data_IF_270491203658
#
_entry.id   IF_270491203658
#
_cell.length_a   1.000
_cell.length_b   1.000
_cell.length_c   1.000
_cell.angle_alpha   90.00
_cell.angle_beta   90.00
_cell.angle_gamma   90.00
#
_symmetry.space_group_name_H-M   'P 1'
#
loop_
_entity.id
_entity.type
_entity.pdbx_description
1 polymer ?
#
# COMPACT_ATOMS: atom_id res chain seq x y z
N UNK A 1 2.76 52.23 -52.88
CA UNK A 1 2.38 51.86 -54.58
C UNK A 1 2.49 50.71 -54.71
N UNK A 2 1.02 50.34 -54.80
CA UNK A 2 0.40 49.72 -56.01
C UNK A 2 0.55 48.64 -56.55
N UNK A 3 0.04 47.69 -56.87
CA UNK A 3 -1.71 47.77 -57.19
C UNK A 3 -1.82 45.31 -56.91
N UNK A 4 -2.70 45.08 -56.36
CA UNK A 4 -3.77 44.99 -57.27
C UNK A 4 -4.30 43.84 -58.17
N UNK A 5 -4.86 42.73 -58.27
CA UNK A 5 -5.74 42.03 -59.21
C UNK A 5 -5.88 40.90 -58.62
N UNK A 6 -6.93 39.53 -58.42
CA UNK A 6 -8.21 39.78 -58.90
C UNK A 6 -7.83 38.42 -59.58
N UNK A 7 -8.89 37.09 -59.32
CA UNK A 7 -10.20 36.50 -59.81
C UNK A 7 -10.15 35.62 -61.18
N UNK A 8 -10.20 34.74 -61.15
CA UNK A 8 -11.73 34.10 -61.41
C UNK A 8 -11.44 32.42 -61.61
N UNK A 9 -12.15 31.60 -60.54
CA UNK A 9 -13.88 30.48 -61.15
C UNK A 9 -13.56 30.47 -63.06
N UNK A 10 -14.10 29.01 -63.03
CA UNK A 10 -14.88 28.36 -63.62
C UNK A 10 -14.31 27.03 -63.67
N UNK A 11 -15.03 25.66 -63.20
CA UNK A 11 -16.37 24.87 -64.09
C UNK A 11 -15.71 24.73 -65.15
N UNK A 12 -16.16 23.60 -65.12
CA UNK A 12 -16.96 22.28 -66.14
C UNK A 12 -15.97 20.80 -66.29
N UNK A 13 -16.61 20.14 -65.71
CA UNK A 13 -17.32 18.50 -66.58
C UNK A 13 -16.78 17.64 -67.32
N UNK A 14 -16.95 16.28 -67.40
CA UNK A 14 -17.41 15.05 -67.68
C UNK A 14 -16.41 14.58 -68.44
N UNK A 15 -16.11 13.24 -68.55
CA UNK A 15 -16.26 12.47 -69.15
C UNK A 15 -15.83 11.18 -68.71
N UNK A 16 -16.61 10.02 -68.38
CA UNK A 16 -16.70 8.37 -68.34
C UNK A 16 -15.80 7.71 -69.08
N UNK A 17 -15.00 6.98 -68.78
CA UNK A 17 -14.60 5.64 -69.51
C UNK A 17 -14.51 4.28 -68.61
N UNK A 18 -15.05 3.47 -68.51
CA UNK A 18 -15.13 1.66 -67.67
C UNK A 18 -13.96 1.35 -68.83
N UNK A 19 -13.76 0.39 -67.63
CA UNK A 19 -12.70 -0.89 -68.40
C UNK A 19 -12.24 -1.38 -67.14
N UNK A 20 -12.81 -2.83 -67.57
CA UNK A 20 -12.93 -3.61 -65.98
C UNK A 20 -11.83 -4.68 -65.57
N UNK A 21 -11.89 -5.33 -64.34
CA UNK A 21 -11.46 -6.28 -64.59
C UNK A 21 -9.90 -6.61 -63.60
N UNK A 22 -9.77 -7.14 -62.44
CA UNK A 22 -9.27 -8.05 -61.92
C UNK A 22 -9.28 -7.72 -60.49
N UNK A 23 -9.78 -8.97 -60.42
CA UNK A 23 -10.47 -9.21 -58.58
C UNK A 23 -8.86 -10.07 -58.07
N UNK A 24 -8.04 -9.50 -56.97
CA UNK A 24 -7.34 -10.20 -55.75
C UNK A 24 -7.88 -10.09 -54.75
N UNK A 25 -8.83 -10.36 -54.01
CA UNK A 25 -9.28 -10.29 -52.19
C UNK A 25 -8.05 -10.27 -51.85
N UNK A 26 -8.04 -8.64 -50.92
CA UNK A 26 -7.92 -8.46 -50.27
C UNK A 26 -8.55 -8.53 -48.36
N UNK A 27 -8.37 -9.97 -48.03
CA UNK A 27 -9.16 -10.34 -46.93
C UNK A 27 -8.61 -8.47 -45.96
N UNK A 28 -9.29 -7.46 -45.71
CA UNK A 28 -9.38 -6.31 -44.83
C UNK A 28 -9.99 -7.42 -43.49
N UNK A 29 -8.83 -7.56 -42.53
CA UNK A 29 -8.95 -7.99 -41.23
C UNK A 29 -9.53 -6.50 -40.60
N UNK A 30 -11.18 -6.60 -41.17
CA UNK A 30 -11.72 -5.94 -39.42
C UNK A 30 -11.22 -6.15 -38.27
N UNK A 31 -10.03 -5.26 -37.52
CA UNK A 31 -10.16 -5.34 -36.19
C UNK A 31 -11.17 -5.08 -35.52
N UNK A 32 -12.20 -5.82 -34.99
CA UNK A 32 -12.91 -5.70 -34.48
C UNK A 32 -12.59 -5.15 -32.93
N UNK A 33 -12.57 -3.79 -32.98
CA UNK A 33 -12.20 -2.99 -31.80
C UNK A 33 -13.43 -2.76 -30.87
N UNK A 34 -13.74 -3.63 -29.91
CA UNK A 34 -14.96 -3.60 -29.43
C UNK A 34 -15.28 -2.60 -28.02
N UNK A 35 -15.04 -1.75 -28.08
CA UNK A 35 -15.56 -0.10 -27.32
C UNK A 35 -16.10 -1.40 -26.26
N UNK A 36 -16.12 -2.21 -25.32
CA UNK A 36 -17.28 -2.39 -24.78
C UNK A 36 -17.54 -1.29 -23.75
N UNK A 37 -18.59 -0.66 -23.84
CA UNK A 37 -19.13 0.25 -23.15
C UNK A 37 -19.31 0.69 -22.12
N UNK A 38 -18.63 1.71 -21.19
CA UNK A 38 -18.37 1.64 -19.91
C UNK A 38 -19.65 1.58 -19.32
N UNK A 39 -20.31 0.39 -18.39
CA UNK A 39 -21.53 0.60 -18.09
C UNK A 39 -21.99 1.80 -16.73
N UNK A 40 -20.98 2.02 -16.13
CA UNK A 40 -21.31 2.92 -15.06
C UNK A 40 -21.39 2.40 -13.89
N UNK A 41 -21.84 3.43 -12.88
CA UNK A 41 -21.63 2.51 -11.51
C UNK A 41 -23.30 2.17 -11.39
N UNK A 42 -23.92 2.96 -11.58
CA UNK A 42 -25.39 2.80 -11.13
C UNK A 42 -26.23 1.40 -11.87
N UNK A 43 -26.68 0.51 -11.48
CA UNK A 43 -26.85 -0.49 -11.95
C UNK A 43 -26.09 -1.85 -11.56
N UNK A 44 -24.82 -1.26 -11.40
CA UNK A 44 -23.23 -2.23 -11.39
C UNK A 44 -23.92 -3.38 -10.11
N UNK A 45 -23.17 -4.35 -10.55
CA UNK A 45 -22.86 -5.54 -9.81
C UNK A 45 -22.33 -5.45 -9.20
N UNK A 46 -21.46 -5.15 -7.89
CA UNK A 46 -19.90 -5.47 -7.53
C UNK A 46 -19.96 -6.77 -6.01
N UNK A 47 -19.14 -7.33 -6.13
CA UNK A 47 -18.89 -8.17 -5.42
C UNK A 47 -17.39 -7.62 -4.49
N UNK A 48 -17.57 -7.81 -3.11
CA UNK A 48 -16.39 -7.93 -2.24
C UNK A 48 -16.30 -9.06 -1.37
N UNK A 49 -15.65 -9.53 -1.76
CA UNK A 49 -14.41 -11.13 -0.96
C UNK A 49 -13.82 -10.57 0.18
N UNK A 50 -14.31 -11.07 1.05
CA UNK A 50 -13.04 -10.33 2.67
C UNK A 50 -12.55 -11.11 3.06
N UNK A 51 -11.68 -11.42 3.42
CA UNK A 51 -10.75 -12.43 4.04
C UNK A 51 -11.37 -13.19 5.51
N UNK A 52 -12.00 -11.94 6.46
CA UNK A 52 -12.74 -12.25 7.41
C UNK A 52 -12.93 -11.15 7.73
N UNK A 53 -14.65 -10.90 8.07
CA UNK A 53 -15.99 -9.86 8.88
C UNK A 53 -15.67 -10.19 10.51
N UNK A 54 -14.94 -10.90 10.73
CA UNK A 54 -14.58 -11.15 12.19
C UNK A 54 -13.80 -9.64 12.59
N UNK A 55 -13.08 -9.92 11.92
CA UNK A 55 -11.72 -8.19 11.81
C UNK A 55 -12.60 -7.48 11.55
N UNK A 56 -12.93 -6.50 12.87
CA UNK A 56 -13.75 -5.35 12.85
C UNK A 56 -13.33 -4.17 11.82
N UNK A 57 -11.32 -4.12 11.66
CA UNK A 57 -11.40 -3.11 10.54
C UNK A 57 -11.71 -3.62 9.11
N UNK A 58 -11.62 -5.09 8.60
CA UNK A 58 -11.69 -5.45 7.52
C UNK A 58 -13.70 -5.63 7.07
N UNK A 59 -14.45 -5.80 8.32
CA UNK A 59 -15.66 -5.25 7.89
C UNK A 59 -16.01 -4.15 7.88
N UNK A 60 -15.63 -2.88 8.77
CA UNK A 60 -15.54 -1.16 8.42
C UNK A 60 -15.59 -1.02 6.68
N UNK A 61 -14.42 -1.60 6.19
CA UNK A 61 -13.82 -1.84 5.31
C UNK A 61 -14.97 -1.94 4.30
N UNK A 62 -15.39 -2.67 4.39
CA UNK A 62 -16.17 -3.84 3.41
C UNK A 62 -17.34 -3.02 3.08
N UNK A 63 -17.89 -2.42 4.52
CA UNK A 63 -19.40 -1.88 4.52
C UNK A 63 -19.11 -0.22 4.33
N UNK A 64 -18.04 0.45 4.83
CA UNK A 64 -18.00 1.84 3.96
C UNK A 64 -17.47 1.74 2.70
N UNK A 65 -16.98 0.67 1.58
CA UNK A 65 -17.00 0.78 0.77
C UNK A 65 -18.30 0.73 -0.10
N UNK A 66 -18.70 -0.40 0.77
CA UNK A 66 -19.79 -0.48 0.05
C UNK A 66 -21.39 0.27 -0.11
N UNK A 67 -21.28 1.22 1.26
CA UNK A 67 -21.96 2.65 1.18
C UNK A 67 -21.76 3.76 0.33
N UNK A 68 -20.79 3.83 -0.37
CA UNK A 68 -20.14 4.56 -0.96
C UNK A 68 -20.26 4.24 -2.63
N UNK A 69 -20.23 3.43 -3.18
CA UNK A 69 -21.09 2.14 -4.21
C UNK A 69 -22.26 2.36 -4.17
N UNK A 70 -22.95 2.10 -3.52
CA UNK A 70 -24.03 2.21 -3.42
C UNK A 70 -24.90 3.56 -3.33
N UNK A 71 -23.93 4.58 -2.83
CA UNK A 71 -24.64 5.64 -3.27
C UNK A 71 -24.80 6.15 -4.51
N UNK A 72 -24.04 5.38 -5.77
CA UNK A 72 -24.09 6.26 -6.97
C UNK A 72 -24.67 4.75 -7.36
N UNK A 73 -25.66 4.24 -6.74
CA UNK A 73 -26.55 3.37 -7.53
C UNK A 73 -25.88 1.83 -7.99
N UNK A 74 -25.04 1.57 -7.59
CA UNK A 74 -24.05 0.21 -7.48
C UNK A 74 -25.31 -0.85 -6.67
N UNK A 75 -24.82 -2.34 -6.75
CA UNK A 75 -25.56 -3.40 -5.83
C UNK A 75 -24.35 -3.95 -5.03
N UNK A 76 -24.33 -3.59 -4.23
CA UNK A 76 -22.73 -4.48 -3.43
C UNK A 76 -23.12 -5.79 -2.92
N UNK A 77 -22.19 -6.64 -2.94
CA UNK A 77 -22.44 -7.77 -2.22
C UNK A 77 -21.39 -8.22 -1.59
N UNK A 78 -21.53 -8.12 0.15
CA UNK A 78 -19.65 -8.71 0.52
C UNK A 78 -20.06 -9.92 0.96
N UNK A 79 -18.86 -11.20 0.46
CA UNK A 79 -18.56 -12.36 0.83
C UNK A 79 -17.34 -12.69 1.84
N UNK A 80 -17.80 -13.25 2.93
CA UNK A 80 -16.92 -13.31 4.26
C UNK A 80 -16.52 -14.46 3.96
N UNK A 81 -14.28 -14.69 3.74
CA UNK A 81 -14.00 -15.95 3.26
C UNK A 81 -14.05 -17.07 4.78
N UNK A 82 -14.05 -15.87 5.83
CA UNK A 82 -13.81 -16.48 7.29
C UNK A 82 -12.30 -17.24 7.34
N UNK A 83 -10.99 -16.70 6.82
CA UNK A 83 -9.78 -17.27 6.73
C UNK A 83 -9.84 -18.48 5.47
N UNK A 84 -10.87 -19.15 4.93
CA UNK A 84 -10.51 -20.24 4.18
C UNK A 84 -10.27 -19.28 2.58
N UNK A 85 -9.12 -19.64 2.25
CA UNK A 85 -8.97 -19.34 0.99
C UNK A 85 -9.86 -20.36 -0.10
N UNK A 86 -9.87 -21.26 0.33
CA UNK A 86 -11.11 -22.61 -0.89
C UNK A 86 -12.70 -21.67 -0.77
N UNK A 87 -12.95 -21.37 0.14
CA UNK A 87 -14.47 -20.54 0.32
C UNK A 87 -14.24 -19.10 -0.56
N UNK A 88 -12.90 -18.68 -0.47
CA UNK A 88 -12.33 -17.26 -0.99
C UNK A 88 -12.75 -17.57 -2.71
N UNK A 89 -12.07 -18.33 -3.20
CA UNK A 89 -12.29 -18.74 -4.51
C UNK A 89 -13.13 -19.34 -5.21
N UNK A 90 -14.33 -20.09 -4.36
CA UNK A 90 -15.83 -20.18 -5.00
C UNK A 90 -16.60 -18.76 -5.02
N UNK A 91 -16.29 -17.94 -4.19
CA UNK A 91 -17.00 -16.79 -3.52
C UNK A 91 -16.47 -16.12 -4.79
N UNK A 92 -15.19 -15.86 -5.10
CA UNK A 92 -14.51 -15.23 -6.56
C UNK A 92 -15.34 -15.65 -8.11
N UNK A 93 -15.19 -17.14 -8.06
CA UNK A 93 -15.70 -17.67 -9.16
C UNK A 93 -17.26 -17.52 -8.93
N UNK A 94 -18.31 -17.40 -7.67
CA UNK A 94 -19.63 -17.28 -7.84
C UNK A 94 -19.97 -15.65 -8.17
N UNK A 95 -19.06 -14.78 -8.07
CA UNK A 95 -19.51 -13.37 -8.36
C UNK A 95 -19.29 -13.80 -10.01
N UNK A 96 -18.47 -13.87 -10.65
CA UNK A 96 -18.41 -14.01 -11.96
C UNK A 96 -19.39 -14.51 -12.79
N UNK A 97 -19.37 -15.97 -11.79
CA UNK A 97 -20.92 -16.16 -12.71
C UNK A 97 -22.16 -15.50 -12.63
N UNK A 98 -22.46 -15.05 -11.56
CA UNK A 98 -23.32 -14.01 -11.31
C UNK A 98 -23.51 -12.69 -12.24
N UNK A 99 -22.25 -12.46 -12.98
CA UNK A 99 -22.36 -11.55 -14.11
C UNK A 99 -22.04 -9.93 -13.01
N UNK A 100 -20.69 -9.91 -11.95
CA UNK A 100 -20.59 -9.15 -11.20
C UNK A 100 -19.51 -7.76 -12.20
N UNK A 101 -19.61 -7.16 -12.28
CA UNK A 101 -18.58 -5.91 -12.84
C UNK A 101 -17.73 -5.27 -12.53
N UNK A 102 -17.53 -5.79 -10.74
CA UNK A 102 -16.41 -5.47 -10.71
C UNK A 102 -16.52 -6.22 -9.39
N UNK A 103 -14.81 -6.85 -8.85
CA UNK A 103 -14.85 -7.49 -7.67
C UNK A 103 -13.42 -6.92 -6.67
N UNK A 104 -14.01 -6.71 -5.35
CA UNK A 104 -13.21 -6.09 -4.36
C UNK A 104 -12.33 -7.45 -3.72
N UNK A 105 -11.50 -7.75 -3.76
CA UNK A 105 -10.56 -8.96 -2.96
C UNK A 105 -9.81 -8.34 -2.18
N UNK A 106 -10.03 -8.69 -0.74
CA UNK A 106 -8.56 -8.85 0.11
C UNK A 106 -8.27 -10.49 0.49
N UNK A 107 -7.38 -10.88 0.46
CA UNK A 107 -7.37 -12.49 -0.27
C UNK A 107 -6.62 -12.71 0.96
N UNK A 108 -7.32 -14.24 1.65
CA UNK A 108 -6.60 -15.04 2.67
C UNK A 108 -4.92 -15.39 2.60
N UNK A 109 -5.50 -16.01 0.89
CA UNK A 109 -3.79 -16.80 0.57
C UNK A 109 -3.62 -16.01 -0.96
N UNK A 110 -2.98 -15.13 -1.15
CA UNK A 110 -2.94 -14.68 -2.01
C UNK A 110 -2.50 -15.47 -3.54
N UNK A 111 -1.42 -16.47 -3.20
CA UNK A 111 -0.76 -17.37 -4.33
C UNK A 111 -1.94 -18.26 -4.84
N UNK A 112 -3.20 -18.84 -4.29
CA UNK A 112 -4.31 -19.45 -4.28
C UNK A 112 -5.08 -18.90 -5.13
N UNK A 113 -5.24 -17.64 -5.10
CA UNK A 113 -6.43 -17.03 -5.64
C UNK A 113 -6.37 -16.43 -7.05
N UNK A 114 -4.97 -16.54 -7.68
CA UNK A 114 -4.62 -16.21 -9.22
C UNK A 114 -5.64 -16.95 -9.98
N UNK A 115 -6.06 -18.33 -10.46
CA UNK A 115 -6.74 -18.65 -11.27
C UNK A 115 -8.03 -18.20 -11.18
N UNK A 116 -8.88 -18.20 -10.07
CA UNK A 116 -10.11 -17.71 -9.64
C UNK A 116 -10.45 -16.76 -10.24
N UNK A 117 -9.11 -15.68 -9.71
CA UNK A 117 -9.50 -13.99 -10.22
C UNK A 117 -9.00 -13.52 -12.13
N UNK A 118 -8.16 -14.40 -12.81
CA UNK A 118 -8.26 -14.89 -14.39
C UNK A 118 -9.28 -15.13 -14.83
N UNK A 119 -10.53 -16.44 -14.22
CA UNK A 119 -11.90 -16.77 -14.27
C UNK A 119 -12.86 -15.49 -14.41
N UNK A 120 -12.53 -14.70 -13.12
CA UNK A 120 -14.04 -13.78 -13.04
C UNK A 120 -13.32 -12.58 -14.49
N UNK A 121 -12.34 -12.46 -14.67
CA UNK A 121 -11.85 -11.56 -15.34
C UNK A 121 -12.18 -11.93 -17.19
N UNK A 122 -11.79 -12.49 -17.23
CA UNK A 122 -12.41 -13.93 -18.30
C UNK A 122 -13.84 -13.74 -18.52
N UNK A 123 -14.72 -13.43 -17.53
CA UNK A 123 -16.17 -13.44 -17.48
C UNK A 123 -16.45 -12.23 -17.39
N UNK A 124 -15.55 -11.00 -17.90
CA UNK A 124 -15.91 -9.62 -18.33
C UNK A 124 -15.68 -8.55 -16.44
N UNK A 125 -15.39 -9.22 -15.39
CA UNK A 125 -14.99 -8.44 -14.02
C UNK A 125 -14.02 -7.74 -13.96
N UNK A 126 -14.34 -6.65 -13.75
CA UNK A 126 -12.97 -5.96 -13.70
C UNK A 126 -12.36 -6.45 -11.92
N UNK A 127 -11.27 -6.58 -11.48
CA UNK A 127 -10.67 -6.78 -10.25
C UNK A 127 -9.57 -6.18 -9.42
N UNK A 128 -10.16 -5.70 -8.57
CA UNK A 128 -9.24 -4.85 -7.45
C UNK A 128 -8.68 -5.75 -6.47
N UNK A 129 -7.22 -5.71 -6.22
CA UNK A 129 -7.12 -7.04 -5.47
C UNK A 129 -5.95 -5.64 -4.18
N UNK A 130 -6.76 -5.98 -2.96
CA UNK A 130 -6.09 -4.91 -1.61
C UNK A 130 -5.19 -5.59 -0.86
N UNK A 131 -4.21 -5.11 -0.33
CA UNK A 131 -2.92 -5.92 0.12
C UNK A 131 -2.46 -7.32 0.11
N UNK A 132 -2.31 -7.89 -0.75
CA UNK A 132 -2.09 -9.11 -1.22
C UNK A 132 -1.60 -9.13 -2.49
N UNK A 133 -0.18 -9.38 -3.45
CA UNK A 133 -0.12 -9.61 -4.37
C UNK A 133 -0.65 -11.30 -5.34
N UNK A 134 -1.97 -11.15 -5.30
CA UNK A 134 -2.38 -12.27 -6.31
C UNK A 134 -2.07 -12.28 -7.93
N UNK A 135 -0.62 -11.53 -8.24
CA UNK A 135 -0.30 -11.87 -9.61
C UNK A 135 -1.25 -11.62 -10.79
N UNK A 136 -2.65 -11.49 -10.17
CA UNK A 136 -3.94 -11.35 -11.38
C UNK A 136 -4.40 -10.74 -10.54
N UNK A 137 -4.89 -9.34 -11.45
CA UNK A 137 -5.82 -8.22 -11.22
C UNK A 137 -6.14 -6.76 -12.12
N UNK A 138 -6.77 -6.10 -12.10
CA UNK A 138 -7.18 -4.79 -13.01
C UNK A 138 -6.14 -3.81 -12.21
N UNK A 139 -6.56 -3.85 -10.90
CA UNK A 139 -5.54 -3.35 -10.14
C UNK A 139 -5.15 -3.65 -9.05
N UNK A 140 -3.93 -3.18 -8.46
CA UNK A 140 -3.63 -3.56 -6.98
C UNK A 140 -3.55 -2.78 -6.32
N UNK A 141 -4.10 -2.40 -5.18
CA UNK A 141 -3.35 -1.23 -4.35
C UNK A 141 -3.28 -2.08 -2.85
N UNK A 142 -1.63 -1.54 -2.53
CA UNK A 142 -1.07 -1.79 -1.83
C UNK A 142 0.08 -1.01 -1.11
N UNK A 143 0.81 -0.73 -0.32
CA UNK A 143 1.92 -0.17 0.29
C UNK A 143 3.58 -0.41 -0.34
N UNK A 144 3.99 0.29 -0.31
CA UNK A 144 5.43 0.43 -0.57
C UNK A 144 6.41 -0.04 0.82
N UNK A 145 6.82 -1.42 0.70
CA UNK A 145 6.98 -1.93 2.19
C UNK A 145 8.71 -1.50 2.04
N UNK A 146 9.05 -1.91 1.10
CA UNK A 146 10.41 -1.29 1.10
C UNK A 146 10.33 0.29 1.35
N UNK A 147 10.02 1.32 0.50
CA UNK A 147 9.50 2.47 1.39
C UNK A 147 9.09 2.95 2.65
N UNK A 148 8.25 2.16 2.97
CA UNK A 148 8.08 1.88 4.93
C UNK A 148 9.39 1.74 5.59
N UNK A 149 10.07 0.74 5.21
CA UNK A 149 11.10 0.08 6.04
C UNK A 149 12.21 1.44 5.97
N UNK A 150 12.24 1.82 4.63
CA UNK A 150 13.28 3.16 4.36
C UNK A 150 12.76 4.48 5.41
N UNK A 151 11.92 4.39 5.28
CA UNK A 151 11.11 5.97 6.07
C UNK A 151 11.12 5.69 7.36
N UNK A 152 11.42 4.65 7.90
CA UNK A 152 11.58 4.53 9.16
C UNK A 152 12.78 4.57 9.70
N UNK A 153 13.93 4.24 8.85
CA UNK A 153 14.80 4.56 8.96
C UNK A 153 15.67 5.57 8.72
N UNK A 154 14.42 6.69 7.73
CA UNK A 154 15.19 7.64 7.71
C UNK A 154 14.69 8.87 9.04
N UNK A 155 13.98 8.15 9.86
CA UNK A 155 13.02 9.03 11.18
C UNK A 155 14.51 9.05 11.68
N UNK A 156 14.81 7.83 12.13
CA UNK A 156 16.01 7.42 12.52
C UNK A 156 17.28 8.31 12.25
N UNK A 157 17.99 8.21 11.48
CA UNK A 157 18.46 9.01 10.53
C UNK A 157 18.64 10.82 11.27
N UNK A 158 17.56 10.86 10.47
CA UNK A 158 17.70 12.72 11.11
C UNK A 158 17.57 12.66 12.52
N UNK A 159 16.90 11.88 14.00
CA UNK A 159 17.15 11.67 14.94
C UNK A 159 18.49 11.73 15.09
N UNK A 160 19.31 10.81 15.01
CA UNK A 160 20.61 10.61 15.32
C UNK A 160 21.41 11.61 14.37
N UNK A 161 21.47 12.51 13.49
CA UNK A 161 21.97 13.86 13.34
C UNK A 161 20.97 14.84 14.27
N UNK A 162 20.44 15.05 14.66
CA UNK A 162 19.98 15.61 15.59
C UNK A 162 20.46 15.23 17.41
N UNK A 163 20.65 14.42 17.25
CA UNK A 163 21.16 13.78 18.70
C UNK A 163 22.72 13.91 18.46
N UNK A 164 23.40 13.56 17.93
CA UNK A 164 24.42 13.24 17.71
C UNK A 164 25.31 14.45 16.43
N UNK A 165 25.35 15.60 16.75
CA UNK A 165 25.90 16.34 15.53
C UNK A 165 27.44 16.19 15.15
N UNK A 166 28.14 16.08 16.11
CA UNK A 166 29.70 15.98 16.29
C UNK A 166 30.23 14.34 16.31
N UNK A 167 29.09 13.21 16.34
CA UNK A 167 29.40 11.99 15.92
C UNK A 167 30.26 12.09 14.64
N UNK A 168 31.16 11.26 14.56
CA UNK A 168 32.08 10.23 13.71
C UNK A 168 30.62 9.36 12.54
N UNK A 169 31.69 9.32 11.75
CA UNK A 169 31.07 7.95 11.02
C UNK A 169 31.44 6.80 11.36
N UNK A 170 30.42 6.10 11.40
CA UNK A 170 30.26 4.48 12.10
C UNK A 170 30.45 4.51 13.61
N UNK A 171 29.98 5.81 14.44
CA UNK A 171 30.17 5.91 15.59
C UNK A 171 29.21 5.71 16.35
N UNK A 172 27.55 5.83 15.99
CA UNK A 172 26.27 5.63 16.42
C UNK A 172 25.65 3.94 16.05
N UNK A 173 26.04 3.42 17.33
CA UNK A 173 25.56 1.97 17.39
C UNK A 173 23.79 1.91 16.85
N UNK A 174 23.37 1.28 16.24
CA UNK A 174 22.35 1.07 15.37
C UNK A 174 21.97 -0.53 15.69
N UNK A 175 20.32 -1.18 16.18
CA UNK A 175 20.10 -2.48 16.19
C UNK A 175 18.99 -2.61 15.69
N UNK A 176 18.81 -3.73 14.60
CA UNK A 176 17.47 -3.54 13.74
C UNK A 176 16.95 -5.16 14.04
N UNK A 177 15.50 -4.76 14.45
CA UNK A 177 14.51 -6.25 14.73
C UNK A 177 14.04 -6.17 13.35
N UNK A 178 13.96 -7.41 13.14
CA UNK A 178 13.34 -7.56 11.76
C UNK A 178 12.70 -8.63 11.85
N UNK A 179 11.79 -8.99 10.32
CA UNK A 179 10.88 -10.11 10.37
C UNK A 179 11.18 -10.77 9.19
N UNK A 180 11.56 -11.52 8.34
CA UNK A 180 11.85 -12.51 7.43
C UNK A 180 10.56 -13.24 6.90
N UNK A 181 9.74 -13.59 7.48
CA UNK A 181 8.53 -14.50 7.44
C UNK A 181 8.06 -14.59 6.02
N UNK A 182 8.05 -13.68 5.51
CA UNK A 182 7.48 -13.72 4.11
C UNK A 182 8.12 -11.91 3.38
N UNK A 183 7.99 -12.24 2.08
CA UNK A 183 8.31 -11.33 1.07
C UNK A 183 8.18 -9.94 1.62
N UNK A 184 7.21 -9.44 2.17
CA UNK A 184 6.70 -8.00 2.02
C UNK A 184 7.40 -8.24 3.64
N UNK A 185 7.40 -8.21 4.27
CA UNK A 185 8.28 -8.65 5.99
C UNK A 185 9.54 -8.40 5.38
N UNK A 186 10.14 -9.25 4.46
CA UNK A 186 11.30 -9.03 4.65
C UNK A 186 12.27 -7.64 3.42
N UNK A 187 10.77 -7.40 2.41
CA UNK A 187 11.37 -6.06 1.99
C UNK A 187 10.78 -4.79 2.98
N UNK A 188 10.02 -4.71 4.02
CA UNK A 188 10.29 -3.71 5.29
C UNK A 188 11.70 -3.50 5.65
N UNK A 189 11.89 -4.87 6.16
CA UNK A 189 13.35 -5.37 6.73
C UNK A 189 14.27 -4.51 6.05
N UNK A 190 14.45 -4.91 4.48
CA UNK A 190 15.45 -4.29 3.45
C UNK A 190 15.71 -2.66 3.57
N UNK A 191 14.37 -2.31 3.51
CA UNK A 191 14.45 -0.81 3.82
C UNK A 191 15.29 -0.14 5.21
N UNK A 192 14.58 -0.68 5.69
CA UNK A 192 15.34 -0.51 7.17
C UNK A 192 16.77 -0.41 6.94
N UNK A 193 17.95 -1.55 6.49
CA UNK A 193 18.93 -1.65 6.35
C UNK A 193 19.40 -0.24 5.85
N UNK A 194 18.86 0.68 4.66
CA UNK A 194 19.23 1.68 4.58
C UNK A 194 19.48 2.89 5.18
N UNK A 195 19.75 2.40 6.59
CA UNK A 195 20.02 3.50 7.48
C UNK A 195 21.27 3.66 7.39
N UNK A 196 22.30 2.94 6.92
CA UNK A 196 23.84 3.49 7.06
C UNK A 196 24.10 3.56 5.98
N UNK A 197 23.25 4.11 4.66
CA UNK A 197 23.38 5.17 3.81
C UNK A 197 22.77 6.37 3.67
N UNK A 198 21.86 6.38 5.18
CA UNK A 198 20.92 7.62 4.62
C UNK A 198 21.62 8.47 6.06
N UNK A 199 22.32 7.94 7.26
CA UNK A 199 23.23 8.52 8.13
C UNK A 199 24.49 8.04 8.16
N UNK A 200 25.58 8.38 7.60
CA UNK A 200 26.80 7.33 7.62
C UNK A 200 27.32 7.28 9.25
N UNK A 201 27.15 8.12 10.40
CA UNK A 201 26.99 7.81 11.65
C UNK A 201 26.89 6.63 12.10
N UNK A 202 25.55 5.88 11.34
CA UNK A 202 25.07 4.88 12.19
C UNK A 202 26.26 3.78 11.63
N UNK A 203 26.08 2.83 12.68
CA UNK A 203 26.77 1.25 12.42
C UNK A 203 26.03 0.37 13.13
N UNK A 204 25.28 -0.75 11.96
CA UNK A 204 24.29 -1.47 12.05
C UNK A 204 25.29 -2.97 13.11
N UNK A 205 25.01 -2.82 13.91
CA UNK A 205 25.97 -3.51 15.51
C UNK A 205 25.31 -4.64 15.71
N UNK A 206 24.17 -4.92 15.75
CA UNK A 206 22.83 -6.35 15.43
C UNK A 206 21.75 -6.36 14.54
N UNK A 207 21.55 -7.38 14.28
CA UNK A 207 20.25 -7.86 13.34
C UNK A 207 19.50 -8.75 14.19
N UNK A 208 18.28 -9.04 14.64
CA UNK A 208 17.55 -9.97 15.33
C UNK A 208 16.50 -10.32 14.13
N UNK A 209 15.92 -11.70 13.72
CA UNK A 209 14.93 -11.75 12.96
C UNK A 209 14.01 -12.72 13.62
N UNK A 210 12.59 -12.03 13.12
CA UNK A 210 11.39 -12.43 13.64
C UNK A 210 10.99 -12.39 15.23
N UNK A 211 11.43 -10.93 15.02
CA UNK A 211 10.58 -10.34 16.66
C UNK A 211 9.48 -9.76 15.85
N UNK A 212 8.37 -10.30 15.88
CA UNK A 212 7.04 -10.00 15.08
C UNK A 212 5.78 -9.62 16.47
N UNK A 213 6.22 -9.77 17.55
CA UNK A 213 5.31 -8.97 18.82
C UNK A 213 6.13 -8.75 20.13
N UNK A 214 5.82 -7.78 20.90
CA UNK A 214 5.87 -6.80 21.75
C UNK A 214 6.96 -7.40 22.97
N UNK A 215 6.32 -9.10 23.16
CA UNK A 215 7.27 -9.61 23.99
C UNK A 215 8.45 -9.94 23.55
N UNK A 216 8.58 -10.69 22.19
CA UNK A 216 9.61 -11.26 21.63
C UNK A 216 11.07 -10.19 21.58
N UNK A 217 10.22 -8.96 21.33
CA UNK A 217 10.64 -7.73 21.18
C UNK A 217 11.88 -7.33 22.76
N UNK A 218 10.85 -7.70 23.77
CA UNK A 218 11.46 -6.76 25.10
C UNK A 218 12.37 -8.27 25.43
N UNK A 219 12.20 -9.46 25.21
CA UNK A 219 13.19 -10.69 25.66
C UNK A 219 14.56 -10.29 24.23
N UNK A 220 14.46 -9.88 23.03
CA UNK A 220 15.10 -9.64 22.47
C UNK A 220 16.09 -8.17 23.01
N UNK A 221 15.40 -7.12 23.61
CA UNK A 221 16.08 -5.96 24.18
C UNK A 221 16.96 -6.10 25.21
N UNK A 222 16.33 -7.18 26.07
CA UNK A 222 16.92 -7.54 27.21
C UNK A 222 18.68 -8.04 26.98
N UNK A 223 18.17 -9.04 25.31
CA UNK A 223 19.71 -9.54 25.60
C UNK A 223 20.69 -8.47 25.05
N UNK A 224 20.04 -7.18 23.99
CA UNK A 224 20.59 -6.81 23.14
C UNK A 224 21.50 -5.77 24.10
N UNK A 225 21.07 -4.96 25.18
CA UNK A 225 21.37 -4.29 25.98
C UNK A 225 22.60 -4.56 27.15
N UNK A 226 23.33 -5.92 27.07
CA UNK A 226 23.73 -7.10 27.55
C UNK A 226 24.82 -6.77 26.74
N UNK A 227 24.92 -7.08 26.13
CA UNK A 227 25.89 -7.68 24.69
C UNK A 227 26.13 -6.54 23.94
N UNK A 228 25.28 -5.57 23.54
CA UNK A 228 25.92 -4.05 22.98
C UNK A 228 24.85 -2.94 23.81
N UNK A 229 26.22 -2.28 25.23
CA UNK A 229 25.36 -1.39 25.73
C UNK A 229 25.61 -0.23 25.49
N UNK A 230 26.02 0.14 24.35
CA UNK A 230 26.13 1.66 23.60
C UNK A 230 25.27 1.49 22.51
N UNK A 231 24.18 0.67 22.09
CA UNK A 231 23.40 0.74 21.17
C UNK A 231 22.37 2.13 21.55
N UNK A 232 22.45 3.26 20.39
CA UNK A 232 21.62 4.49 19.95
C UNK A 232 19.75 4.30 19.96
N UNK A 233 19.92 3.59 19.27
CA UNK A 233 18.64 3.34 17.89
C UNK A 233 18.33 1.60 18.11
N UNK A 234 17.61 1.25 18.01
CA UNK A 234 16.29 0.10 17.85
C UNK A 234 15.48 0.04 16.70
N UNK A 235 15.48 0.00 15.49
CA UNK A 235 14.68 0.34 14.27
C UNK A 235 13.83 -1.53 14.18
N UNK A 236 12.27 -1.28 14.27
CA UNK A 236 11.76 -2.66 14.20
C UNK A 236 10.69 -2.45 13.20
N UNK A 237 10.41 -3.67 12.38
CA UNK A 237 9.91 -3.94 11.49
C UNK A 237 8.29 -3.16 11.42
N UNK A 238 7.44 -3.53 12.87
CA UNK A 238 6.47 -3.28 13.08
C UNK A 238 6.25 -2.41 14.75
N UNK A 239 5.27 -2.17 14.98
CA UNK A 239 5.02 -1.19 16.10
C UNK A 239 5.05 -2.04 17.35
N UNK A 240 4.46 -3.31 17.30
CA UNK A 240 4.83 -4.24 18.53
C UNK A 240 6.21 -4.27 18.83
N UNK A 241 7.12 -4.33 18.08
CA UNK A 241 8.90 -4.77 18.35
C UNK A 241 8.84 -3.42 18.66
N UNK A 242 8.07 -2.18 18.20
CA UNK A 242 9.03 -0.59 18.90
C UNK A 242 8.37 -0.47 20.05
N UNK A 243 7.07 -0.83 20.47
CA UNK A 243 6.78 -0.89 21.58
C UNK A 243 7.14 -1.93 22.95
N UNK A 244 7.43 -3.16 22.20
CA UNK A 244 8.68 -3.54 23.34
C UNK A 244 10.00 -3.27 23.65
N UNK A 245 10.58 -2.72 22.66
CA UNK A 245 11.85 -2.06 22.93
C UNK A 245 11.20 -1.27 23.74
N UNK A 246 10.83 -0.30 23.32
CA UNK A 246 10.45 1.21 24.35
C UNK A 246 10.06 0.55 26.14
N UNK A 247 9.32 -0.01 26.47
CA UNK A 247 8.89 -0.88 27.37
C UNK A 247 10.18 -1.44 28.22
N UNK A 248 10.81 -2.00 27.81
CA UNK A 248 12.49 -2.83 28.15
C UNK A 248 13.06 -1.82 28.38
N UNK A 249 13.40 -0.79 27.68
CA UNK A 249 14.37 0.56 27.90
C UNK A 249 14.12 0.98 29.06
N UNK A 250 12.21 1.60 28.79
CA UNK A 250 12.27 2.87 30.21
C UNK A 250 11.96 1.96 31.68
N UNK A 251 11.70 0.64 31.57
CA UNK A 251 11.75 -0.18 33.06
C UNK A 251 13.30 -0.66 33.36
N UNK A 252 14.40 -0.60 32.59
CA UNK A 252 14.90 -1.27 32.68
C UNK A 252 16.36 -0.59 33.28
N UNK A 253 16.25 0.62 33.28
CA UNK A 253 17.29 1.69 33.13
C UNK A 253 18.81 1.70 32.99
N UNK A 254 18.42 0.76 31.62
CA UNK A 254 19.86 0.52 31.13
C UNK A 254 20.07 1.74 30.13
N UNK A 255 19.54 2.63 29.45
CA UNK A 255 19.98 3.51 28.79
C UNK A 255 19.56 5.32 29.05
N UNK A 256 20.33 5.82 28.54
CA UNK A 256 20.40 7.22 28.85
C UNK A 256 19.59 7.92 27.91
N UNK A 257 18.14 8.13 28.52
CA UNK A 257 16.67 8.51 27.95
C UNK A 257 16.74 9.95 26.58
N UNK A 258 17.59 10.68 27.18
CA UNK A 258 17.94 11.62 25.95
C UNK A 258 18.80 11.09 24.84
N UNK A 259 19.48 10.10 24.78
CA UNK A 259 20.25 9.67 23.75
C UNK A 259 19.86 8.07 23.00
N UNK A 260 18.48 7.68 23.48
CA UNK A 260 18.25 6.28 23.04
C UNK A 260 16.43 6.29 22.30
N UNK A 261 16.70 6.43 20.91
CA UNK A 261 15.33 5.90 20.55
C UNK A 261 14.95 4.59 19.89
N UNK A 262 13.39 4.64 19.52
CA UNK A 262 13.11 3.50 18.64
C UNK A 262 12.35 4.03 18.08
N UNK A 263 12.44 3.36 16.26
CA UNK A 263 11.51 3.89 15.70
C UNK A 263 10.97 2.22 14.74
N UNK A 264 9.79 2.47 13.96
CA UNK A 264 9.36 1.86 13.61
C UNK A 264 8.09 2.16 12.44
N UNK A 265 7.42 1.28 11.88
CA UNK A 265 6.53 0.94 11.24
C UNK A 265 4.66 0.65 11.84
N UNK A 266 3.99 1.33 11.57
CA UNK A 266 2.51 0.43 12.35
C UNK A 266 2.09 2.05 12.75
N UNK A 267 0.51 1.87 12.96
CA UNK A 267 0.38 3.25 13.45
C UNK A 267 -1.17 2.69 14.49
N UNK A 268 -1.55 3.14 15.73
CA UNK A 268 -2.67 3.04 16.44
C UNK A 268 -2.52 4.37 17.48
N UNK A 269 -3.71 3.93 18.33
CA UNK A 269 -3.48 5.05 19.45
C UNK A 269 -2.90 4.98 20.28
N UNK A 270 -2.56 3.64 20.67
CA UNK A 270 -1.11 3.53 21.48
C UNK A 270 0.05 4.45 21.19
N UNK A 271 0.34 4.04 19.61
CA UNK A 271 1.94 4.37 19.06
C UNK A 271 1.66 5.86 19.20
N UNK A 272 0.53 6.49 18.94
CA UNK A 272 0.32 7.68 18.83
C UNK A 272 0.80 8.67 20.24
N UNK A 273 0.44 7.99 21.19
CA UNK A 273 0.20 8.66 22.32
C UNK A 273 2.16 7.70 23.41
N UNK A 274 2.37 6.83 22.93
CA UNK A 274 4.10 6.89 22.94
C UNK A 274 4.55 8.26 22.12
N UNK A 275 4.55 8.44 20.93
CA UNK A 275 5.66 9.26 20.39
C UNK A 275 5.29 10.57 21.00
N UNK A 276 3.56 10.68 21.05
CA UNK A 276 3.09 11.76 22.23
C UNK A 276 4.24 12.31 23.52
N UNK A 277 4.39 11.39 24.25
CA UNK A 277 4.86 11.25 25.71
C UNK A 277 6.48 11.15 25.28
N UNK A 278 6.69 11.23 24.09
CA UNK A 278 8.59 10.99 24.11
C UNK A 278 8.65 12.21 23.85
N UNK A 279 8.46 13.41 23.71
CA UNK A 279 8.18 14.50 23.70
C UNK A 279 8.91 15.13 25.66
N UNK A 280 8.78 14.27 26.37
CA UNK A 280 8.90 14.77 27.60
C UNK A 280 10.26 13.38 27.83
N UNK A 281 10.33 12.77 27.44
CA UNK A 281 11.12 11.67 27.54
C UNK A 281 10.69 10.25 28.79
N UNK A 282 9.10 10.69 28.67
CA UNK A 282 8.52 9.44 28.76
C UNK A 282 8.17 7.96 28.08
N UNK A 283 8.57 7.97 27.02
CA UNK A 283 8.51 7.46 26.25
C UNK A 283 10.27 7.36 25.41
N UNK A 284 10.39 6.09 25.03
CA UNK A 284 11.69 6.60 23.93
C UNK A 284 11.45 5.65 22.40
N UNK A 285 9.85 5.78 22.11
CA UNK A 285 9.39 5.32 20.66
C UNK A 285 9.58 7.18 20.38
N UNK A 286 10.03 7.10 19.61
CA UNK A 286 10.30 8.54 19.03
C UNK A 286 9.50 9.00 17.59
N UNK A 287 8.96 7.80 16.81
CA UNK A 287 8.78 7.83 15.56
C UNK A 287 8.38 6.92 14.66
N UNK A 288 6.76 6.83 14.35
CA UNK A 288 6.32 5.48 13.50
C UNK A 288 6.41 5.96 12.17
N UNK A 289 6.04 5.19 11.11
CA UNK A 289 5.52 5.36 9.80
C UNK A 289 4.04 4.38 9.75
N UNK A 290 3.07 5.59 9.39
CA UNK A 290 2.05 5.38 9.25
C UNK A 290 2.18 5.21 7.95
N UNK A 291 1.22 3.79 7.72
CA UNK A 291 0.89 3.47 5.70
C UNK A 291 -0.63 2.99 5.86
N UNK A 292 -1.07 3.23 4.92
CA UNK A 292 -2.32 3.17 4.17
C UNK A 292 -2.97 4.40 4.65
N UNK A 293 -3.54 4.68 3.86
CA UNK A 293 -4.76 5.99 3.64
C UNK A 293 -5.41 5.54 4.77
N UNK A 294 -5.75 7.18 5.58
CA UNK A 294 -7.09 7.34 5.97
C UNK A 294 -8.07 7.38 5.47
N UNK A 295 -8.66 6.60 4.39
CA UNK A 295 -9.95 6.61 3.63
C UNK A 295 -9.56 5.57 2.48
N UNK A 296 -9.13 4.35 3.01
CA UNK A 296 -9.01 3.09 2.35
C UNK A 296 -10.35 2.94 1.64
N UNK A 297 -11.51 3.25 2.72
CA UNK A 297 -12.98 3.14 1.68
C UNK A 297 -13.06 3.88 0.23
N UNK A 298 -12.42 5.33 0.52
CA UNK A 298 -12.63 5.83 -0.33
C UNK A 298 -12.30 5.85 -1.96
N UNK A 299 -10.61 5.39 -1.76
CA UNK A 299 -9.68 4.53 -2.32
C UNK A 299 -10.35 3.83 -3.34
N UNK A 300 -10.76 2.61 -2.69
CA UNK A 300 -11.13 1.77 -3.32
C UNK A 300 -12.81 1.90 -4.15
N UNK A 301 -13.69 2.85 -3.58
CA UNK A 301 -14.42 3.21 -4.16
C UNK A 301 -14.47 3.69 -5.41
N UNK A 302 -13.00 4.96 -5.45
CA UNK A 302 -12.85 5.60 -6.93
C UNK A 302 -12.00 4.50 -7.95
N UNK A 303 -10.94 3.72 -7.23
CA UNK A 303 -10.56 2.86 -7.94
C UNK A 303 -11.70 2.41 -9.13
N UNK A 304 -12.71 1.66 -8.27
CA UNK A 304 -14.17 0.50 -8.62
C UNK A 304 -14.53 1.37 -9.53
N UNK A 305 -14.57 2.71 -9.17
CA UNK A 305 -15.56 3.92 -10.27
C UNK A 305 -15.05 3.79 -11.37
N UNK A 306 -13.71 4.08 -11.51
CA UNK A 306 -12.96 4.27 -12.72
C UNK A 306 -12.62 3.00 -13.22
N UNK A 307 -13.06 1.93 -12.70
CA UNK A 307 -12.87 0.75 -13.52
C UNK A 307 -14.32 0.77 -14.57
N UNK A 308 -15.46 0.64 -13.65
CA UNK A 308 -16.74 0.53 -14.22
C UNK A 308 -16.93 1.52 -15.44
N UNK A 309 -16.54 2.55 -15.32
CA UNK A 309 -16.80 3.93 -16.47
C UNK A 309 -15.57 4.17 -17.18
N UNK A 310 -14.56 3.37 -16.85
CA UNK A 310 -13.80 3.07 -18.61
C UNK A 310 -12.68 4.12 -18.39
N UNK A 311 -12.71 5.05 -16.93
CA UNK A 311 -11.64 6.01 -16.72
C UNK A 311 -10.22 5.55 -16.65
N UNK A 312 -9.15 5.74 -17.04
CA UNK A 312 -7.45 5.43 -16.60
C UNK A 312 -7.62 5.15 -15.05
N UNK A 313 -7.09 4.67 -14.62
CA UNK A 313 -6.09 4.16 -13.27
C UNK A 313 -4.67 3.35 -13.54
N UNK A 314 -4.27 3.86 -12.20
CA UNK A 314 -2.84 2.47 -12.58
C UNK A 314 -2.91 1.41 -12.03
N UNK A 315 -2.40 0.66 -12.75
CA UNK A 315 -2.48 -0.84 -12.37
C UNK A 315 -1.63 -1.35 -10.98
N UNK A 316 -1.33 -0.74 -10.50
CA UNK A 316 -0.67 -0.73 -9.32
C UNK A 316 -0.63 0.66 -8.39
N UNK A 317 -1.76 0.93 -7.75
CA UNK A 317 -1.86 2.04 -6.69
C UNK A 317 -1.40 1.93 -5.56
N UNK A 318 -0.29 2.61 -5.19
CA UNK A 318 0.33 2.83 -3.78
C UNK A 318 -0.36 3.63 -2.92
N UNK A 319 -0.52 3.27 -1.88
CA UNK A 319 -0.96 4.02 -0.50
C UNK A 319 -0.27 4.74 -0.10
N UNK A 320 -0.65 5.96 0.16
CA UNK A 320 0.60 7.40 0.79
C UNK A 320 1.27 6.43 1.77
N UNK A 321 2.18 6.94 2.12
CA UNK A 321 3.08 6.63 3.42
C UNK A 321 3.27 8.21 4.11
N UNK A 322 3.15 8.32 6.02
CA UNK A 322 3.11 9.48 6.57
C UNK A 322 4.49 9.25 7.61
N UNK A 323 5.41 9.38 7.59
CA UNK A 323 6.88 9.79 8.87
C UNK A 323 5.66 10.62 9.59
N UNK A 324 5.67 9.85 11.38
CA UNK A 324 4.84 11.02 12.46
C UNK A 324 6.12 10.78 13.01
N UNK A 325 6.40 12.04 13.92
CA UNK A 325 7.54 12.73 15.01
C UNK A 325 7.03 13.42 15.64
N UNK A 326 8.10 14.21 16.63
CA UNK A 326 7.82 15.21 17.65
C UNK A 326 7.74 16.08 16.55
N UNK A 327 8.02 16.02 14.63
CA UNK A 327 7.21 17.55 13.98
C UNK A 327 6.19 17.87 13.82
N UNK A 328 4.84 16.29 14.20
CA UNK A 328 4.11 16.63 13.30
C UNK A 328 3.34 15.67 14.42
N UNK A 329 3.09 15.09 15.43
CA UNK A 329 2.59 14.29 16.68
C UNK A 329 1.24 14.65 16.64
N UNK A 330 1.48 16.80 16.63
CA UNK A 330 0.04 17.30 17.33
C UNK A 330 -1.46 16.89 16.26
N UNK A 331 -0.82 16.57 15.01
CA UNK A 331 -1.99 16.29 14.23
C UNK A 331 -2.64 14.94 14.20
N UNK A 332 -1.73 13.78 14.41
CA UNK A 332 -2.30 13.27 14.69
C UNK A 332 -2.91 12.52 16.49
N UNK A 333 -2.63 13.23 16.99
CA UNK A 333 -2.94 12.33 18.43
C UNK A 333 -3.44 14.15 19.34
N UNK A 334 -4.94 13.57 19.91
CA UNK A 334 -5.51 14.37 20.59
C UNK A 334 -5.01 13.81 21.73
N UNK A 335 -4.40 15.19 22.28
CA UNK A 335 -4.69 14.06 24.37
C UNK A 335 -6.04 14.51 24.77
N UNK A 336 -7.03 13.56 25.26
CA UNK A 336 -8.14 13.78 25.92
C UNK A 336 -8.54 14.78 27.17
#
# INVERSE_FOLDING_TARGET
>A
MKKRFKKKVLLSLMTAAVTCVSAMGMVNAEETNSTEEAKGVDGSLVGFCALDTGNAFVAGLAEDTKSLLEADGAEVQIADASLDSSKQISQIENFAVMGADAIIVIPVDPDSLTDSIKYAQEQGAKVLVMNGDTKAYDCFMTSDRYEIGKAAAQLAANWIDETFPDAEDGSVEVAIFESRTNPEEANNSDGMHEITNLCPKANIVKVVDGIATNQAAQEAASTLFQTNPDVKVVLCFNGEGCLGVNEYAMSSGNVEKSEFATFGADWSDQIAEEIHTSLTDESLYRGSVKFGSDNIPQNAYEIVTKMLTGQPYEKVQLDPIVTVDKTNIDKYYKAE
#
